data_IF_688123146169
#
_entry.id   IF_688123146169
#
_cell.length_a   1.000
_cell.length_b   1.000
_cell.length_c   1.000
_cell.angle_alpha   90.00
_cell.angle_beta   90.00
_cell.angle_gamma   90.00
#
_symmetry.space_group_name_H-M   'P 1'
#
loop_
_entity.id
_entity.type
_entity.pdbx_description
1 polymer ?
#
# COMPACT_ATOMS: atom_id res chain seq x y z
N UNK A 1 9.86 5.63 -12.62
CA UNK A 1 10.21 5.15 -13.82
C UNK A 1 11.15 6.50 -14.68
N UNK A 2 11.33 7.38 -13.96
CA UNK A 2 12.51 8.37 -15.06
C UNK A 2 13.11 7.95 -14.61
N UNK A 3 13.82 7.52 -13.17
CA UNK A 3 15.35 7.49 -12.70
C UNK A 3 15.70 5.72 -13.59
N UNK A 4 14.98 4.98 -13.86
CA UNK A 4 15.04 3.17 -14.30
C UNK A 4 15.41 4.47 -16.23
N UNK A 5 15.10 4.78 -16.49
CA UNK A 5 15.15 5.59 -18.17
C UNK A 5 16.62 6.56 -18.34
N UNK A 6 16.99 7.18 -16.97
CA UNK A 6 18.00 7.77 -16.81
C UNK A 6 19.27 6.43 -16.35
N UNK A 7 19.02 5.71 -15.64
CA UNK A 7 19.98 4.66 -15.61
C UNK A 7 20.34 3.70 -17.04
N UNK A 8 19.50 3.35 -17.85
CA UNK A 8 19.35 2.45 -19.08
C UNK A 8 20.50 3.59 -20.20
N UNK A 9 19.81 4.85 -19.86
CA UNK A 9 20.88 5.99 -21.18
C UNK A 9 22.32 6.01 -20.45
N UNK A 10 22.60 6.25 -19.14
CA UNK A 10 24.13 5.88 -18.06
C UNK A 10 24.70 4.60 -19.03
N UNK A 11 24.24 3.58 -18.63
CA UNK A 11 25.01 1.94 -19.44
C UNK A 11 24.99 2.34 -20.70
N UNK A 12 24.53 2.93 -21.44
CA UNK A 12 24.39 3.10 -23.15
C UNK A 12 25.81 4.15 -23.16
N UNK A 13 26.09 4.74 -22.37
CA UNK A 13 27.23 5.97 -22.35
C UNK A 13 28.50 4.99 -21.83
N UNK A 14 28.33 3.98 -20.77
CA UNK A 14 29.44 3.35 -20.22
C UNK A 14 29.82 2.18 -21.39
N UNK A 15 28.74 1.34 -22.52
CA UNK A 15 29.71 0.92 -23.99
C UNK A 15 30.01 1.83 -24.44
N UNK A 16 29.79 3.26 -24.40
CA UNK A 16 29.99 4.02 -26.07
C UNK A 16 31.65 3.91 -25.07
N UNK A 17 31.98 4.61 -24.03
CA UNK A 17 32.97 4.81 -23.35
C UNK A 17 34.11 3.97 -22.97
N UNK A 18 33.69 2.92 -23.11
CA UNK A 18 34.44 1.28 -23.48
C UNK A 18 34.75 1.21 -24.30
N UNK A 19 33.94 1.43 -25.53
CA UNK A 19 34.46 1.26 -27.40
C UNK A 19 35.37 2.18 -27.19
N UNK A 20 35.65 3.27 -26.83
CA UNK A 20 36.88 4.49 -27.12
C UNK A 20 37.98 4.29 -26.61
N UNK A 21 37.81 3.08 -25.52
CA UNK A 21 38.91 2.75 -24.66
C UNK A 21 39.65 3.37 -23.43
N UNK A 22 37.92 4.47 -23.12
CA UNK A 22 38.57 5.72 -21.98
C UNK A 22 37.87 4.90 -20.74
N UNK A 23 38.41 4.04 -19.97
CA UNK A 23 38.09 3.44 -18.68
C UNK A 23 37.45 4.52 -17.52
N UNK A 24 38.22 5.65 -17.46
CA UNK A 24 38.05 6.53 -16.69
C UNK A 24 36.26 6.98 -16.62
N UNK A 25 36.21 7.52 -17.63
CA UNK A 25 35.02 7.97 -18.10
C UNK A 25 33.97 6.81 -18.41
N UNK A 26 34.03 5.48 -18.16
CA UNK A 26 33.76 4.33 -18.22
C UNK A 26 32.99 4.02 -17.06
N UNK A 27 33.91 4.07 -15.93
CA UNK A 27 33.85 4.02 -14.28
C UNK A 27 32.92 4.77 -13.99
N UNK A 28 33.00 6.73 -14.24
CA UNK A 28 31.95 7.57 -14.23
C UNK A 28 30.50 7.12 -14.17
N UNK A 29 30.21 7.12 -15.61
CA UNK A 29 29.43 6.43 -16.06
C UNK A 29 28.63 5.45 -15.54
N UNK A 30 29.15 4.61 -14.95
CA UNK A 30 28.70 3.70 -14.13
C UNK A 30 28.78 3.58 -13.01
N UNK A 31 29.61 3.87 -12.27
CA UNK A 31 29.00 4.65 -10.50
C UNK A 31 27.45 5.26 -11.23
N UNK A 32 27.27 6.69 -12.33
CA UNK A 32 25.98 7.06 -12.46
C UNK A 32 25.08 6.34 -12.42
N UNK A 33 25.05 5.14 -13.26
CA UNK A 33 24.24 4.24 -13.58
C UNK A 33 23.47 3.51 -12.33
N UNK A 34 24.57 2.92 -11.50
CA UNK A 34 24.52 2.11 -10.30
C UNK A 34 23.33 3.38 -8.96
N UNK A 35 24.28 4.50 -8.96
CA UNK A 35 23.48 5.24 -8.31
C UNK A 35 21.70 5.80 -8.64
N UNK A 36 21.76 5.61 -9.82
CA UNK A 36 19.97 5.70 -10.20
C UNK A 36 19.40 4.83 -10.50
N UNK A 37 19.65 3.76 -10.38
CA UNK A 37 18.98 2.35 -10.31
C UNK A 37 18.49 2.20 -8.81
N UNK A 38 19.45 2.65 -8.32
CA UNK A 38 19.01 2.41 -6.53
C UNK A 38 18.25 3.01 -6.29
N UNK A 39 18.57 4.80 -6.46
CA UNK A 39 17.55 5.60 -6.41
C UNK A 39 16.03 5.13 -6.85
N UNK A 40 15.99 4.90 -8.05
CA UNK A 40 14.90 4.22 -8.53
C UNK A 40 14.14 2.85 -7.72
N UNK A 41 14.69 2.08 -6.85
CA UNK A 41 14.23 0.88 -6.22
C UNK A 41 13.89 1.79 -5.16
N UNK A 42 14.40 2.76 -4.40
CA UNK A 42 14.02 3.06 -3.54
C UNK A 42 12.77 4.24 -3.64
N UNK A 43 12.40 4.73 -5.13
CA UNK A 43 11.35 5.52 -5.35
C UNK A 43 9.85 4.21 -5.69
N UNK A 44 10.33 3.50 -5.78
CA UNK A 44 9.49 2.19 -5.79
C UNK A 44 8.94 1.72 -4.32
N UNK A 45 9.99 1.44 -3.32
CA UNK A 45 9.63 1.26 -2.17
C UNK A 45 8.42 2.37 -1.89
N UNK A 46 8.70 3.44 -1.75
CA UNK A 46 8.11 4.85 -1.75
C UNK A 46 6.80 5.01 -1.92
N UNK A 47 6.77 4.48 -3.76
CA UNK A 47 5.76 4.32 -4.13
C UNK A 47 4.75 3.44 -3.44
N UNK A 48 5.05 2.45 -3.43
CA UNK A 48 4.50 1.21 -2.35
C UNK A 48 3.54 1.56 -1.24
N UNK A 49 4.54 2.26 -0.44
CA UNK A 49 3.82 2.51 0.91
C UNK A 49 3.25 4.02 0.33
N UNK A 50 3.27 4.87 -0.50
CA UNK A 50 2.53 5.99 -0.60
C UNK A 50 0.96 5.07 -1.44
N UNK A 51 1.41 4.34 -1.60
CA UNK A 51 -0.22 3.68 -2.17
C UNK A 51 -0.80 3.15 -1.77
N UNK A 52 -0.46 2.00 -0.42
CA UNK A 52 -1.22 1.62 0.79
C UNK A 52 -1.68 2.63 1.73
N UNK A 53 -0.97 3.98 2.19
CA UNK A 53 -1.09 5.12 3.01
C UNK A 53 -2.73 5.98 1.75
N UNK A 54 -2.63 5.75 0.91
CA UNK A 54 -3.46 6.86 -0.20
C UNK A 54 -4.42 5.79 -0.19
N UNK A 55 -4.42 4.50 -0.15
CA UNK A 55 -5.79 3.60 0.09
C UNK A 55 -6.27 3.78 1.33
N UNK A 56 -5.67 3.34 2.54
CA UNK A 56 -5.80 3.95 3.96
C UNK A 56 -6.86 5.28 3.80
N UNK A 57 -6.41 6.33 3.47
CA UNK A 57 -7.04 7.89 3.48
C UNK A 57 -8.05 7.25 2.66
N UNK A 58 -8.18 7.31 1.30
CA UNK A 58 -9.25 6.93 0.35
C UNK A 58 -10.57 5.91 1.09
N UNK A 59 -10.17 5.26 2.05
CA UNK A 59 -11.15 4.35 2.92
C UNK A 59 -11.72 5.09 4.02
N UNK A 60 -10.73 6.33 4.60
CA UNK A 60 -11.27 6.71 6.38
C UNK A 60 -12.55 7.82 5.46
N UNK A 61 -11.97 8.67 3.94
CA UNK A 61 -12.73 9.57 3.75
C UNK A 61 -14.10 8.75 3.05
N UNK A 62 -14.27 7.79 2.24
CA UNK A 62 -15.25 7.23 2.54
C UNK A 62 -16.51 7.15 3.26
N UNK A 63 -15.65 6.67 4.51
CA UNK A 63 -16.16 6.11 5.60
C UNK A 63 -16.97 6.95 6.40
N UNK A 64 -16.51 8.23 6.99
CA UNK A 64 -16.49 9.95 6.52
C UNK A 64 -17.63 10.57 6.05
N UNK A 65 -17.78 9.78 4.40
CA UNK A 65 -18.78 10.60 4.15
C UNK A 65 -19.96 9.29 4.57
N UNK A 66 -19.86 8.45 4.72
CA UNK A 66 -21.12 7.71 4.98
C UNK A 66 -21.61 7.74 6.73
N UNK A 67 -20.42 8.01 7.73
CA UNK A 67 -21.20 8.46 8.63
C UNK A 67 -22.05 9.81 8.51
N UNK A 68 -21.81 11.08 8.02
CA UNK A 68 -22.20 12.11 7.46
C UNK A 68 -23.59 11.79 7.16
N UNK A 69 -23.73 10.63 6.35
CA UNK A 69 -24.97 10.24 5.66
C UNK A 69 -26.22 9.86 7.04
N UNK A 70 -25.73 8.97 7.76
CA UNK A 70 -25.85 7.91 9.01
C UNK A 70 -26.40 9.56 9.36
N UNK A 71 -25.58 10.31 9.79
CA UNK A 71 -26.18 11.21 11.08
C UNK A 71 -27.10 12.46 10.18
N UNK A 72 -26.94 12.44 8.78
CA UNK A 72 -28.32 13.63 8.22
C UNK A 72 -29.49 12.08 8.51
N UNK A 73 -29.73 11.00 8.12
CA UNK A 73 -30.54 10.37 8.34
C UNK A 73 -31.46 9.76 9.69
N UNK A 74 -30.51 10.02 10.29
CA UNK A 74 -31.03 9.56 11.87
C UNK A 74 -31.57 11.14 12.33
N UNK A 75 -31.05 12.19 12.29
CA UNK A 75 -31.89 13.40 12.47
C UNK A 75 -33.06 13.92 11.65
N UNK A 76 -33.15 13.26 10.36
CA UNK A 76 -34.03 13.00 9.75
C UNK A 76 -35.62 12.19 10.68
N UNK A 77 -34.83 11.29 11.21
CA UNK A 77 -35.63 10.17 11.95
C UNK A 77 -36.31 10.25 12.58
N UNK A 78 -35.42 11.14 14.07
CA UNK A 78 -35.73 12.15 15.30
C UNK A 78 -37.11 13.28 14.69
N UNK A 79 -36.66 13.92 13.66
CA UNK A 79 -37.77 14.57 13.02
C UNK A 79 -38.86 14.44 12.93
N UNK A 80 -39.18 13.59 12.22
CA UNK A 80 -40.20 12.59 11.93
C UNK A 80 -40.95 11.93 12.51
N UNK A 81 -40.19 11.19 13.75
CA UNK A 81 -40.68 10.49 14.95
C UNK A 81 -41.56 11.87 15.96
N UNK A 82 -40.64 13.07 15.81
CA UNK A 82 -41.16 13.95 16.66
C UNK A 82 -42.71 14.78 16.00
N UNK A 83 -43.08 14.39 14.76
CA UNK A 83 -43.99 15.15 14.01
C UNK A 83 -45.40 14.10 14.20
N UNK A 84 -44.90 12.64 14.53
CA UNK A 84 -46.07 11.68 14.54
C UNK A 84 -46.36 11.52 13.51
N UNK A 85 -45.52 11.57 12.23
CA UNK A 85 -46.31 11.33 11.08
C UNK A 85 -45.81 9.91 10.51
N UNK A 86 -46.51 8.75 10.73
CA UNK A 86 -46.04 7.50 10.35
C UNK A 86 -45.77 7.39 8.84
N UNK A 87 -46.37 8.36 7.92
CA UNK A 87 -45.98 8.25 6.48
C UNK A 87 -44.64 8.98 6.18
N UNK A 88 -44.06 10.04 7.17
CA UNK A 88 -42.86 10.30 6.85
C UNK A 88 -41.27 9.45 7.59
N UNK A 89 -42.37 8.86 8.86
CA UNK A 89 -41.23 7.84 9.56
C UNK A 89 -41.35 6.75 9.16
N UNK A 90 -41.92 5.64 7.65
CA UNK A 90 -41.80 5.02 6.61
C UNK A 90 -40.25 5.34 6.24
N UNK A 91 -41.05 6.28 5.35
CA UNK A 91 -40.04 6.71 4.03
C UNK A 91 -38.60 7.22 5.04
N UNK A 92 -38.76 7.55 6.01
CA UNK A 92 -37.38 7.35 6.14
C UNK A 92 -36.44 6.36 7.29
N UNK A 93 -37.35 5.53 7.28
CA UNK A 93 -36.83 4.40 7.56
C UNK A 93 -36.26 3.61 6.71
N UNK A 94 -36.97 3.62 5.19
CA UNK A 94 -36.46 2.94 3.73
C UNK A 94 -35.55 3.52 3.94
N UNK A 95 -34.93 5.29 4.29
CA UNK A 95 -33.53 5.41 3.42
C UNK A 95 -32.80 5.15 4.96
N UNK A 96 -33.03 4.70 5.86
CA UNK A 96 -32.01 4.55 6.93
C UNK A 96 -32.00 3.11 6.50
N UNK A 97 -32.18 2.04 6.13
CA UNK A 97 -32.07 0.57 5.61
C UNK A 97 -31.68 0.55 4.45
N UNK A 98 -31.40 1.37 3.81
CA UNK A 98 -30.96 1.92 2.22
C UNK A 98 -29.46 1.87 2.77
N UNK A 99 -29.15 2.70 4.00
CA UNK A 99 -27.70 3.49 4.18
C UNK A 99 -26.81 2.30 5.25
N UNK A 100 -27.95 1.66 5.62
CA UNK A 100 -27.00 0.51 6.35
C UNK A 100 -26.51 0.08 5.44
N UNK A 101 -27.70 -1.10 5.01
CA UNK A 101 -27.13 -2.00 3.52
C UNK A 101 -26.04 -1.34 2.59
N UNK A 102 -26.17 -0.37 2.61
CA UNK A 102 -24.83 0.24 1.63
C UNK A 102 -23.62 0.52 2.57
N UNK A 103 -24.01 0.76 3.89
CA UNK A 103 -22.32 0.60 4.90
C UNK A 103 -21.81 -0.81 4.56
N UNK A 104 -22.64 -1.82 5.27
CA UNK A 104 -22.64 -3.35 5.37
C UNK A 104 -21.75 -3.53 3.87
N UNK A 105 -21.96 -3.32 2.72
CA UNK A 105 -21.71 -3.58 1.49
C UNK A 105 -20.52 -3.03 1.36
N UNK A 106 -20.02 -1.74 2.02
CA UNK A 106 -19.01 -1.00 2.01
C UNK A 106 -17.98 -1.40 2.59
N UNK A 107 -18.30 -1.50 3.47
CA UNK A 107 -17.84 -2.37 4.51
C UNK A 107 -17.13 -3.80 4.23
N UNK A 108 -17.42 -4.65 3.50
CA UNK A 108 -17.91 -6.10 3.20
C UNK A 108 -16.69 -5.86 2.28
N UNK A 109 -16.63 -5.22 0.76
CA UNK A 109 -15.71 -5.16 0.31
C UNK A 109 -14.58 -4.26 0.47
N UNK A 110 -14.71 -3.64 1.42
CA UNK A 110 -13.45 -3.28 2.26
C UNK A 110 -12.32 -4.08 2.85
N UNK A 111 -13.11 -4.88 3.43
CA UNK A 111 -12.62 -6.17 4.55
C UNK A 111 -11.67 -7.04 3.35
N UNK A 112 -12.61 -7.27 2.76
CA UNK A 112 -12.20 -8.29 1.17
C UNK A 112 -10.71 -7.40 0.59
N UNK A 113 -11.25 -6.39 0.37
CA UNK A 113 -9.76 -5.44 -0.29
C UNK A 113 -8.25 -5.50 1.17
N UNK A 114 -9.09 -5.13 2.13
CA UNK A 114 -7.63 -4.98 3.14
C UNK A 114 -7.33 -6.28 3.96
N UNK A 115 -8.03 -7.28 4.10
CA UNK A 115 -7.36 -8.77 4.15
C UNK A 115 -6.36 -9.85 2.73
N UNK A 116 -6.37 -8.74 2.03
CA UNK A 116 -5.08 -9.47 1.20
C UNK A 116 -3.95 -8.82 1.99
N UNK A 117 -3.09 -10.30 2.21
CA UNK A 117 -1.64 -10.36 2.74
C UNK A 117 -1.45 -8.95 2.27
N UNK A 118 -0.13 -8.29 3.03
CA UNK A 118 0.72 -7.20 2.93
C UNK A 118 1.39 -7.54 2.01
N UNK A 119 2.01 -5.93 0.91
CA UNK A 119 2.94 -6.66 -0.15
C UNK A 119 3.74 -6.96 -0.14
N UNK A 120 4.34 -6.94 1.51
CA UNK A 120 5.82 -8.10 1.34
C UNK A 120 5.61 -8.98 1.17
N UNK A 121 4.46 -9.67 2.35
CA UNK A 121 4.27 -11.50 2.29
C UNK A 121 3.66 -11.97 0.76
N UNK A 122 3.28 -11.23 -0.50
CA UNK A 122 2.48 -11.27 -1.42
C UNK A 122 3.50 -11.41 -2.34
N UNK A 123 4.71 -10.67 -2.03
CA UNK A 123 6.06 -10.25 -2.88
C UNK A 123 6.71 -11.22 -2.90
N UNK A 124 7.12 -11.74 -1.65
CA UNK A 124 8.32 -12.87 -1.31
C UNK A 124 7.83 -14.22 -1.96
N UNK A 125 6.24 -14.42 -1.73
CA UNK A 125 5.45 -16.02 -2.24
C UNK A 125 5.65 -15.61 -3.13
N UNK A 126 5.00 -14.75 -4.34
CA UNK A 126 5.21 -14.58 -6.02
C UNK A 126 6.36 -14.56 -6.17
N UNK A 127 7.83 -14.04 -5.47
CA UNK A 127 8.97 -14.68 -5.94
C UNK A 127 9.25 -15.74 -6.19
N UNK A 128 8.92 -16.27 -4.93
CA UNK A 128 9.61 -17.85 -4.98
C UNK A 128 8.24 -18.54 -5.97
N UNK A 129 6.97 -18.46 -6.40
CA UNK A 129 6.65 -19.33 -7.18
C UNK A 129 6.77 -18.58 -8.76
N UNK A 130 7.17 -17.60 -9.46
CA UNK A 130 7.67 -17.63 -10.46
C UNK A 130 9.37 -17.62 -10.68
N UNK A 131 10.32 -18.01 -9.46
CA UNK A 131 11.24 -18.64 -9.51
C UNK A 131 11.43 -20.21 -9.87
N UNK A 132 10.35 -20.77 -8.68
CA UNK A 132 10.35 -22.58 -9.06
C UNK A 132 9.89 -22.56 -10.84
N UNK A 133 9.00 -21.73 -10.80
CA UNK A 133 8.35 -21.40 -12.59
C UNK A 133 9.49 -21.12 -13.64
N UNK A 134 10.42 -20.42 -13.49
CA UNK A 134 11.66 -20.06 -14.62
C UNK A 134 12.96 -20.95 -13.84
N UNK A 135 12.83 -21.93 -13.14
CA UNK A 135 13.84 -22.63 -12.75
C UNK A 135 15.38 -21.88 -12.32
N UNK A 136 15.03 -20.56 -11.39
CA UNK A 136 15.77 -19.62 -11.13
C UNK A 136 15.99 -20.21 -9.60
N UNK A 137 17.24 -20.95 -9.43
CA UNK A 137 17.33 -21.48 -7.63
C UNK A 137 17.81 -19.83 -7.54
N UNK A 138 16.28 -19.07 -6.33
CA UNK A 138 17.00 -17.88 -5.49
C UNK A 138 16.84 -18.51 -4.02
N UNK A 139 16.99 -19.67 -3.56
CA UNK A 139 17.12 -19.65 -2.35
C UNK A 139 18.65 -19.40 -1.82
N UNK A 140 19.75 -19.28 -2.95
CA UNK A 140 20.77 -18.88 -1.94
C UNK A 140 21.07 -16.80 -1.91
N UNK A 141 20.16 -16.54 -2.81
CA UNK A 141 20.25 -15.33 -2.82
C UNK A 141 19.48 -14.40 -1.98
N UNK A 142 18.00 -15.07 -1.10
CA UNK A 142 17.43 -13.89 -0.67
C UNK A 142 18.13 -13.75 0.79
N UNK A 143 18.49 -15.09 0.98
CA UNK A 143 19.39 -15.31 2.68
C UNK A 143 20.64 -14.26 2.53
N UNK A 144 20.86 -13.83 1.88
CA UNK A 144 22.45 -13.05 2.17
C UNK A 144 21.52 -11.37 2.11
N UNK A 145 20.53 -10.72 1.45
CA UNK A 145 20.09 -9.46 1.82
C UNK A 145 20.44 -9.51 3.61
N UNK A 146 21.16 -8.58 3.99
CA UNK A 146 21.49 -7.66 5.77
C UNK A 146 19.83 -7.63 6.00
N UNK A 147 19.42 -7.75 6.83
CA UNK A 147 18.08 -7.56 7.72
C UNK A 147 18.46 -6.25 8.34
N UNK A 148 19.26 -5.37 8.04
CA UNK A 148 19.51 -4.01 9.02
C UNK A 148 19.47 -2.88 7.93
N UNK A 149 18.68 -2.58 8.53
CA UNK A 149 18.02 -0.90 7.81
C UNK A 149 16.48 -0.71 8.66
N UNK A 150 15.91 -0.82 9.25
CA UNK A 150 15.11 -0.70 9.92
C UNK A 150 15.29 -0.64 11.69
N UNK A 151 16.35 0.22 11.65
CA UNK A 151 16.81 1.34 12.98
C UNK A 151 16.49 2.72 12.24
N UNK A 152 15.17 3.12 12.32
CA UNK A 152 15.39 4.09 13.31
C UNK A 152 13.55 4.75 13.06
N UNK A 153 13.19 4.65 14.51
CA UNK A 153 11.95 5.33 15.15
C UNK A 153 11.15 4.64 15.30
N UNK A 154 10.38 3.62 15.82
CA UNK A 154 9.35 3.55 17.01
C UNK A 154 9.46 2.87 17.91
N UNK A 155 8.77 3.44 19.11
CA UNK A 155 9.47 3.11 20.07
C UNK A 155 8.15 2.29 20.95
N UNK A 156 8.68 1.33 21.65
CA UNK A 156 7.56 1.06 23.10
C UNK A 156 6.58 0.49 23.55
N UNK A 157 5.75 0.07 22.12
CA UNK A 157 4.30 -0.13 23.00
C UNK A 157 4.25 -2.15 22.65
N UNK A 158 4.87 -2.38 21.75
CA UNK A 158 4.56 -3.96 21.29
C UNK A 158 4.93 -4.86 22.60
N UNK A 159 5.52 -5.12 23.31
CA UNK A 159 5.92 -6.02 24.65
C UNK A 159 4.47 -6.26 25.52
N UNK A 160 3.95 -4.77 25.57
CA UNK A 160 2.98 -5.34 27.04
C UNK A 160 1.67 -6.24 26.57
N UNK A 161 1.34 -6.49 24.89
CA UNK A 161 0.06 -6.80 24.76
C UNK A 161 0.15 -8.50 25.03
N UNK A 162 1.61 -8.98 24.63
CA UNK A 162 2.13 -10.36 24.29
C UNK A 162 1.86 -11.44 25.46
N UNK A 163 2.10 -10.74 26.96
CA UNK A 163 2.29 -11.04 27.93
C UNK A 163 0.45 -11.22 28.94
N UNK A 164 -0.56 -10.53 28.17
CA UNK A 164 -1.67 -11.06 29.11
C UNK A 164 -2.45 -11.91 28.15
N UNK A 165 -2.27 -12.25 26.84
CA UNK A 165 -2.51 -13.55 26.21
C UNK A 165 -2.17 -15.21 26.68
N UNK A 166 -1.60 -14.94 27.07
CA UNK A 166 -0.79 -16.11 28.25
C UNK A 166 -1.13 -17.15 29.50
N UNK A 167 -1.77 -15.76 30.15
CA UNK A 167 -2.74 -15.96 31.54
C UNK A 167 -3.79 -16.13 31.80
#
# INVERSE_FOLDING_TARGET
>A
KKAEKDSKAEQAKVKKALQQKNVECARVYAENAIRKKNEGLNWLRMSSRVDAVASKVQTAVTMKGVTKNMAQVTKALDKALSSMDLQKVSAVMDKFEQQVQNLDVHTSVMEDSMTRPTPEEQGDSLIVQIAEENGLEIMDQLNQLPEGASAVGESSVRTQEDQLSRR
#
